data_IF_038303920263
#
_entry.id   IF_038303920263
#
_cell.length_a   1.000
_cell.length_b   1.000
_cell.length_c   1.000
_cell.angle_alpha   90.00
_cell.angle_beta   90.00
_cell.angle_gamma   90.00
#
_symmetry.space_group_name_H-M   'P 1'
#
loop_
_entity.id
_entity.type
_entity.pdbx_description
1 polymer ?
#
# COMPACT_ATOMS: atom_id res chain seq x y z
N UNK A 1 82.94 17.51 -54.69
CA UNK A 1 83.29 18.66 -56.40
C UNK A 1 82.50 19.71 -55.75
N UNK A 2 83.03 20.50 -55.88
CA UNK A 2 83.00 21.98 -55.73
C UNK A 2 82.43 22.72 -56.42
N UNK A 3 82.16 23.93 -56.82
CA UNK A 3 80.88 24.75 -57.92
C UNK A 3 80.22 25.66 -58.05
N UNK A 4 79.17 26.47 -57.65
CA UNK A 4 79.59 27.90 -57.85
C UNK A 4 78.79 28.31 -58.96
N UNK A 5 78.18 29.24 -58.34
CA UNK A 5 77.29 30.69 -59.02
C UNK A 5 75.72 31.15 -58.77
N UNK A 6 75.71 31.87 -58.18
CA UNK A 6 75.53 33.55 -58.33
C UNK A 6 74.44 33.49 -59.19
N UNK A 7 73.52 34.99 -58.96
CA UNK A 7 72.28 35.94 -59.32
C UNK A 7 71.03 35.12 -58.88
N UNK A 8 69.94 36.11 -58.31
CA UNK A 8 69.78 37.22 -58.16
C UNK A 8 68.61 37.95 -57.30
N UNK A 9 68.96 39.00 -57.08
CA UNK A 9 67.86 39.65 -56.16
C UNK A 9 66.41 39.82 -57.24
N UNK A 10 65.84 40.08 -56.63
CA UNK A 10 64.39 40.92 -57.19
C UNK A 10 63.16 40.47 -56.37
N UNK A 11 62.16 41.84 -56.10
CA UNK A 11 60.87 41.38 -56.00
C UNK A 11 60.55 42.06 -54.69
N UNK A 12 61.01 42.58 -53.34
CA UNK A 12 60.43 42.84 -52.12
C UNK A 12 60.47 44.64 -52.40
N UNK A 13 59.02 45.21 -53.09
CA UNK A 13 58.94 46.66 -53.18
C UNK A 13 58.25 46.81 -51.83
N UNK A 14 58.54 47.29 -50.85
CA UNK A 14 58.56 48.03 -49.82
C UNK A 14 58.02 49.70 -50.58
N UNK A 15 56.72 49.87 -50.20
CA UNK A 15 56.39 51.08 -50.44
C UNK A 15 56.82 52.53 -49.99
N UNK A 16 57.68 53.38 -49.96
CA UNK A 16 57.97 54.28 -49.68
C UNK A 16 56.56 55.28 -49.27
N UNK A 17 56.54 55.50 -48.23
CA UNK A 17 55.56 56.55 -47.61
C UNK A 17 55.67 57.78 -48.30
N UNK A 18 55.06 58.35 -49.67
CA UNK A 18 55.73 59.51 -50.05
C UNK A 18 54.95 60.93 -48.81
N UNK A 19 54.75 60.96 -47.81
CA UNK A 19 54.85 62.11 -46.88
C UNK A 19 55.86 63.32 -47.20
N UNK A 20 55.45 64.38 -47.50
CA UNK A 20 56.18 65.65 -47.60
C UNK A 20 56.92 65.54 -46.58
N UNK A 21 58.28 65.98 -46.40
CA UNK A 21 59.12 65.87 -45.09
C UNK A 21 58.54 67.61 -44.79
N UNK A 22 57.99 67.94 -43.28
CA UNK A 22 57.23 68.99 -42.96
C UNK A 22 58.80 69.73 -42.54
N UNK A 23 59.11 70.79 -43.08
CA UNK A 23 60.13 71.96 -42.79
C UNK A 23 59.88 73.38 -42.64
N UNK A 24 58.55 73.16 -41.21
CA UNK A 24 58.27 74.63 -40.75
C UNK A 24 58.99 74.35 -39.49
N UNK A 25 59.91 75.31 -39.21
CA UNK A 25 60.52 76.20 -38.03
C UNK A 25 59.54 75.99 -36.98
N UNK A 26 58.65 76.46 -37.28
CA UNK A 26 57.38 76.20 -35.83
C UNK A 26 56.78 74.69 -35.41
N UNK A 27 57.70 74.08 -34.50
CA UNK A 27 57.25 72.60 -34.56
C UNK A 27 56.05 72.71 -33.88
N UNK A 28 55.24 72.00 -34.20
CA UNK A 28 53.64 72.00 -33.94
C UNK A 28 53.60 71.54 -32.47
N UNK A 29 53.36 72.13 -31.59
CA UNK A 29 53.06 71.57 -30.15
C UNK A 29 51.56 71.34 -30.38
N UNK A 30 51.50 69.84 -30.11
CA UNK A 30 50.60 69.29 -30.22
C UNK A 30 49.66 69.22 -28.67
N UNK A 31 49.03 70.56 -28.61
CA UNK A 31 48.68 70.91 -28.04
C UNK A 31 46.76 69.78 -27.76
N UNK A 32 46.97 69.77 -26.76
CA UNK A 32 45.62 68.46 -26.38
C UNK A 32 44.59 68.69 -26.57
N UNK A 33 44.13 68.56 -28.13
CA UNK A 33 42.88 69.31 -28.71
C UNK A 33 41.64 68.75 -28.45
N UNK A 34 40.97 69.91 -27.83
CA UNK A 34 39.43 69.38 -27.32
C UNK A 34 38.91 68.55 -28.63
N UNK A 35 39.08 67.13 -27.61
CA UNK A 35 37.92 66.66 -28.82
C UNK A 35 36.37 66.57 -28.83
N UNK A 36 36.65 67.43 -30.53
CA UNK A 36 35.12 67.63 -30.43
C UNK A 36 34.36 66.80 -30.79
N UNK A 37 33.15 66.88 -30.69
CA UNK A 37 32.27 65.94 -30.80
C UNK A 37 32.00 65.00 -32.14
N UNK A 38 32.39 65.73 -33.42
CA UNK A 38 33.03 65.09 -34.63
C UNK A 38 33.98 64.55 -34.85
N UNK A 39 35.12 64.44 -33.86
CA UNK A 39 35.89 63.94 -33.80
C UNK A 39 35.51 62.19 -33.00
N UNK A 40 35.10 62.44 -32.12
CA UNK A 40 34.55 61.52 -31.25
C UNK A 40 33.67 60.26 -32.56
N UNK A 41 32.69 60.94 -33.24
CA UNK A 41 31.53 60.42 -33.70
C UNK A 41 32.58 59.57 -35.23
N UNK A 42 33.25 60.38 -35.50
CA UNK A 42 34.65 59.49 -36.70
C UNK A 42 34.79 58.88 -36.17
N UNK A 43 35.59 58.99 -35.09
CA UNK A 43 36.54 57.60 -34.25
C UNK A 43 35.31 56.73 -34.09
N UNK A 44 34.36 56.86 -33.37
CA UNK A 44 33.21 55.78 -33.30
C UNK A 44 32.71 54.85 -34.79
N UNK A 45 32.94 56.26 -35.95
CA UNK A 45 32.24 55.32 -37.03
C UNK A 45 33.22 54.48 -37.78
N UNK A 46 34.52 54.88 -37.34
CA UNK A 46 35.66 53.82 -37.94
C UNK A 46 35.61 52.70 -36.94
N UNK A 47 35.36 52.95 -35.65
CA UNK A 47 35.50 51.50 -35.11
C UNK A 47 34.61 50.56 -35.47
N UNK A 48 32.80 51.13 -35.58
CA UNK A 48 32.28 50.30 -35.71
C UNK A 48 32.34 49.74 -37.22
N UNK A 49 32.86 50.16 -38.25
CA UNK A 49 33.11 49.56 -39.31
C UNK A 49 33.81 48.92 -39.27
N UNK A 50 35.32 48.66 -38.63
CA UNK A 50 36.01 47.45 -38.09
C UNK A 50 35.16 46.02 -37.40
N UNK A 51 34.65 46.89 -36.71
CA UNK A 51 33.87 45.79 -35.71
C UNK A 51 32.23 45.01 -36.70
N UNK A 52 32.08 45.69 -37.87
CA UNK A 52 31.25 44.91 -38.86
C UNK A 52 31.57 44.19 -39.63
N UNK A 53 33.04 44.99 -40.09
CA UNK A 53 34.21 44.01 -41.34
C UNK A 53 34.79 43.05 -40.63
N UNK A 54 34.86 42.56 -39.28
CA UNK A 54 35.17 41.19 -39.04
C UNK A 54 34.33 40.25 -38.52
N UNK A 55 33.05 40.67 -38.42
CA UNK A 55 31.94 39.98 -37.12
C UNK A 55 30.89 39.45 -38.73
N UNK A 56 31.26 40.21 -39.30
CA UNK A 56 29.92 40.03 -41.05
C UNK A 56 30.11 40.16 -42.08
N UNK A 57 31.91 40.46 -42.41
CA UNK A 57 32.92 40.76 -43.43
C UNK A 57 32.09 41.42 -44.12
N UNK A 58 31.51 42.49 -44.08
CA UNK A 58 31.47 43.34 -44.78
C UNK A 58 31.44 44.80 -44.14
N UNK A 59 31.54 46.09 -45.14
CA UNK A 59 31.92 47.27 -44.27
C UNK A 59 30.88 48.29 -44.43
N UNK A 60 30.07 47.55 -45.80
CA UNK A 60 28.92 48.57 -45.88
C UNK A 60 27.65 48.62 -44.82
N UNK A 61 27.63 49.25 -44.04
CA UNK A 61 26.92 49.93 -42.91
C UNK A 61 25.49 49.76 -43.10
N UNK A 62 24.58 49.28 -44.13
CA UNK A 62 23.58 49.61 -44.45
C UNK A 62 22.40 48.76 -43.95
N UNK A 63 22.53 47.94 -43.12
CA UNK A 63 21.38 47.55 -42.04
C UNK A 63 23.08 47.72 -41.01
N UNK A 64 22.21 48.24 -38.93
CA UNK A 64 23.15 47.78 -38.26
C UNK A 64 23.05 46.78 -37.81
N UNK A 65 22.88 45.10 -37.79
CA UNK A 65 22.15 43.97 -37.12
C UNK A 65 22.65 43.94 -35.76
N UNK A 66 23.96 44.80 -35.49
CA UNK A 66 24.94 44.60 -34.20
C UNK A 66 24.42 45.15 -32.83
N UNK A 67 23.45 46.44 -33.68
CA UNK A 67 22.95 47.58 -32.48
C UNK A 67 21.58 47.14 -32.07
N UNK A 68 20.80 46.25 -32.87
CA UNK A 68 19.39 46.07 -32.57
C UNK A 68 19.96 44.81 -31.96
N UNK A 69 20.86 43.70 -32.01
CA UNK A 69 21.19 42.56 -30.77
C UNK A 69 21.66 43.26 -29.80
N UNK A 70 22.70 44.02 -29.40
CA UNK A 70 23.25 44.56 -28.41
C UNK A 70 21.93 45.49 -27.28
N UNK A 71 21.13 46.38 -28.32
CA UNK A 71 20.02 46.62 -27.39
C UNK A 71 19.14 45.47 -27.19
N UNK A 72 19.06 44.71 -27.80
CA UNK A 72 17.75 43.12 -27.16
C UNK A 72 18.93 42.39 -26.02
N UNK A 73 19.91 42.33 -26.16
CA UNK A 73 20.80 41.92 -24.76
C UNK A 73 20.41 43.12 -23.70
N UNK A 74 20.52 44.23 -23.65
CA UNK A 74 20.40 45.22 -22.65
C UNK A 74 19.28 45.43 -22.39
N UNK A 75 18.32 45.44 -22.83
CA UNK A 75 17.22 45.26 -22.31
C UNK A 75 16.46 44.01 -21.85
N UNK A 76 16.90 42.59 -22.22
CA UNK A 76 16.85 41.43 -22.06
C UNK A 76 17.39 41.55 -20.25
N UNK A 77 18.90 42.07 -20.11
CA UNK A 77 19.58 42.28 -19.10
C UNK A 77 18.75 43.06 -17.85
N UNK A 78 18.50 44.13 -18.28
CA UNK A 78 17.55 45.05 -17.34
C UNK A 78 16.35 44.52 -16.84
N UNK A 79 15.54 43.64 -17.91
CA UNK A 79 14.26 42.58 -17.59
C UNK A 79 14.59 41.52 -16.34
N UNK A 80 15.91 41.06 -16.93
CA UNK A 80 16.12 39.46 -15.66
C UNK A 80 16.34 40.38 -14.29
N UNK A 81 17.31 41.46 -14.09
CA UNK A 81 17.48 42.54 -13.01
C UNK A 81 16.37 42.92 -12.26
N UNK A 82 15.23 43.63 -12.93
CA UNK A 82 14.25 43.93 -12.40
C UNK A 82 13.30 42.44 -11.97
N UNK A 83 13.07 41.45 -12.85
CA UNK A 83 12.89 40.30 -12.05
C UNK A 83 13.29 39.78 -11.34
N UNK A 84 14.47 39.33 -10.99
CA UNK A 84 15.58 39.47 -9.79
C UNK A 84 15.44 40.26 -8.50
N UNK A 85 14.86 42.17 -8.76
CA UNK A 85 14.92 42.35 -7.69
C UNK A 85 13.29 42.50 -7.23
N UNK A 86 12.51 42.30 -8.43
CA UNK A 86 10.93 41.99 -8.18
C UNK A 86 10.88 40.58 -7.03
N UNK A 87 11.72 39.55 -7.72
CA UNK A 87 11.45 38.45 -6.39
C UNK A 87 12.04 38.43 -5.24
N UNK A 88 13.12 39.06 -5.15
CA UNK A 88 13.79 39.57 -3.97
C UNK A 88 13.08 40.23 -2.95
N UNK A 89 12.42 41.42 -3.45
CA UNK A 89 11.25 41.95 -2.82
C UNK A 89 10.10 40.91 -2.53
N UNK A 90 9.42 40.61 -3.21
CA UNK A 90 8.49 39.29 -2.62
C UNK A 90 8.95 38.33 -1.70
N UNK A 91 10.17 37.85 -1.52
CA UNK A 91 10.49 37.02 -0.62
C UNK A 91 10.68 38.24 0.68
N UNK A 92 11.00 39.36 1.08
CA UNK A 92 10.91 39.94 1.83
C UNK A 92 9.41 40.25 2.71
N UNK A 93 8.48 41.07 1.57
CA UNK A 93 6.66 40.93 2.05
C UNK A 93 6.73 39.78 2.57
N UNK A 94 6.81 38.65 1.83
CA UNK A 94 6.05 37.36 2.46
C UNK A 94 7.34 36.20 2.46
N UNK A 95 7.67 36.54 4.29
CA UNK A 95 8.41 35.82 4.47
C UNK A 95 7.84 34.35 5.03
N UNK A 96 8.18 33.53 4.69
CA UNK A 96 7.13 31.88 4.66
C UNK A 96 6.66 32.18 5.87
N UNK A 97 5.34 32.28 6.62
CA UNK A 97 4.68 31.86 7.58
C UNK A 97 4.15 31.09 7.89
N UNK A 98 4.01 29.96 7.31
CA UNK A 98 3.22 28.82 7.37
C UNK A 98 3.85 28.73 8.97
N UNK A 99 4.81 28.67 9.17
CA UNK A 99 5.40 28.21 10.63
C UNK A 99 4.78 28.42 12.00
N UNK A 100 4.38 29.69 11.55
CA UNK A 100 3.97 30.45 12.98
C UNK A 100 2.28 29.79 13.25
N UNK A 101 1.47 29.61 12.45
CA UNK A 101 0.19 29.45 12.07
C UNK A 101 -0.25 27.86 12.01
N UNK A 102 1.14 26.47 11.58
CA UNK A 102 0.99 25.24 11.12
C UNK A 102 0.80 24.34 13.09
N UNK A 103 0.07 23.75 12.83
CA UNK A 103 0.20 23.02 14.24
C UNK A 103 0.99 21.76 14.72
N UNK A 104 2.20 21.26 13.38
CA UNK A 104 2.83 20.18 13.37
C UNK A 104 3.89 20.99 12.28
N UNK A 105 4.98 21.08 12.94
CA UNK A 105 6.37 21.26 12.25
C UNK A 105 7.45 20.17 12.33
N UNK A 106 8.00 20.02 11.38
CA UNK A 106 9.22 18.87 10.69
C UNK A 106 10.75 19.93 10.78
N UNK A 107 11.45 19.56 11.62
CA UNK A 107 12.62 20.08 11.30
C UNK A 107 13.31 19.51 9.96
N UNK A 108 14.13 20.42 9.02
CA UNK A 108 14.01 19.90 7.88
C UNK A 108 15.27 19.33 7.91
N UNK A 109 16.28 19.34 8.66
CA UNK A 109 17.88 18.34 9.10
C UNK A 109 17.56 17.31 9.56
N UNK A 110 16.86 17.22 10.64
CA UNK A 110 16.62 15.99 11.57
C UNK A 110 15.88 15.03 10.99
N UNK A 111 14.36 15.66 10.09
CA UNK A 111 13.19 15.42 10.67
C UNK A 111 12.25 14.47 12.06
N UNK A 112 12.54 15.96 12.93
CA UNK A 112 12.34 15.40 13.96
C UNK A 112 11.35 16.16 14.19
N UNK A 113 10.10 15.96 14.62
CA UNK A 113 8.43 16.08 14.86
C UNK A 113 8.68 16.87 16.01
N UNK A 114 7.71 18.20 15.56
CA UNK A 114 6.85 18.92 16.72
C UNK A 114 5.39 19.20 16.95
N UNK A 115 4.91 19.38 18.11
CA UNK A 115 3.47 19.50 17.71
C UNK A 115 3.63 20.99 19.03
N UNK A 116 2.32 21.92 18.34
CA UNK A 116 2.53 23.42 19.18
C UNK A 116 1.27 22.53 20.19
N UNK A 117 1.62 23.49 20.96
CA UNK A 117 0.51 22.88 22.10
C UNK A 117 0.25 23.86 23.14
N UNK A 118 -0.87 25.25 23.26
CA UNK A 118 -0.54 26.29 23.78
C UNK A 118 0.06 27.23 22.54
N UNK A 119 1.25 28.31 23.50
CA UNK A 119 2.33 28.15 22.95
C UNK A 119 3.40 28.27 22.93
N UNK A 120 3.96 26.66 23.48
CA UNK A 120 4.93 25.48 23.52
C UNK A 120 5.34 24.66 21.83
N UNK A 121 6.46 24.69 21.88
CA UNK A 121 6.37 23.19 20.81
C UNK A 121 7.19 22.55 21.58
N UNK A 122 6.39 21.22 21.63
CA UNK A 122 6.58 19.62 22.40
C UNK A 122 7.12 18.73 21.41
N UNK A 123 8.58 18.44 21.61
CA UNK A 123 8.65 17.25 20.46
C UNK A 123 7.85 16.14 20.12
N UNK A 124 7.69 15.76 19.56
CA UNK A 124 6.48 14.36 19.26
C UNK A 124 7.32 13.15 18.65
N UNK A 125 7.56 11.97 19.42
CA UNK A 125 7.38 10.19 18.83
C UNK A 125 7.22 9.78 17.19
N UNK A 126 6.29 10.23 16.97
CA UNK A 126 5.77 9.85 15.59
C UNK A 126 4.68 11.32 14.98
N UNK A 127 4.46 10.59 13.73
CA UNK A 127 3.24 12.25 12.91
C UNK A 127 1.94 11.37 13.84
N UNK A 128 1.59 10.09 13.86
CA UNK A 128 0.26 9.83 14.56
C UNK A 128 -0.39 10.18 15.76
N UNK A 129 0.78 10.43 16.66
CA UNK A 129 0.62 10.93 17.84
C UNK A 129 0.32 12.32 17.81
N UNK A 130 1.13 13.26 16.80
CA UNK A 130 0.96 14.52 16.46
C UNK A 130 -0.77 15.16 16.20
N UNK A 131 -0.95 14.32 14.77
CA UNK A 131 -1.93 13.90 14.25
C UNK A 131 -3.30 13.67 15.38
N UNK A 132 -2.89 12.94 16.15
CA UNK A 132 -4.13 12.89 17.80
C UNK A 132 -4.07 13.63 18.98
N UNK A 133 -2.98 14.35 18.97
CA UNK A 133 -2.67 16.27 19.91
C UNK A 133 -3.36 17.03 19.16
N UNK A 134 -3.32 17.41 18.35
CA UNK A 134 -4.42 18.40 16.80
C UNK A 134 -5.85 18.14 16.82
N UNK A 135 -6.17 16.63 16.48
CA UNK A 135 -7.17 16.22 16.31
C UNK A 135 -7.65 16.08 14.77
N UNK A 136 -6.94 16.44 14.48
CA UNK A 136 -6.89 15.72 12.90
C UNK A 136 -5.67 16.20 11.76
N UNK A 137 -6.67 15.35 10.73
CA UNK A 137 -5.02 14.58 9.89
C UNK A 137 -4.50 15.83 9.41
N UNK A 138 -3.10 16.05 9.84
CA UNK A 138 -2.94 17.44 9.29
C UNK A 138 -0.60 16.36 8.53
N UNK A 139 -0.67 17.07 7.80
CA UNK A 139 0.84 16.71 7.27
C UNK A 139 1.97 17.61 8.05
N UNK A 140 3.34 17.45 8.31
CA UNK A 140 3.57 18.29 8.67
C UNK A 140 4.49 19.35 7.99
N UNK A 141 4.88 20.50 8.70
CA UNK A 141 5.29 21.40 7.80
C UNK A 141 6.90 21.58 7.73
N UNK A 142 7.66 21.47 6.72
CA UNK A 142 9.12 21.25 7.13
C UNK A 142 9.89 22.85 7.19
N UNK A 143 10.10 23.14 8.53
CA UNK A 143 11.38 24.33 9.16
C UNK A 143 12.47 24.02 9.28
N UNK A 144 13.14 25.01 9.35
CA UNK A 144 14.44 25.73 9.45
C UNK A 144 14.74 25.34 10.97
N UNK A 145 15.62 24.77 11.55
CA UNK A 145 15.93 24.49 13.00
C UNK A 145 15.87 26.16 13.46
N UNK A 146 16.40 27.12 13.67
CA UNK A 146 16.21 28.56 13.78
C UNK A 146 14.79 28.99 13.91
N UNK A 147 14.06 28.63 13.33
CA UNK A 147 12.41 28.60 13.34
C UNK A 147 11.99 28.20 14.91
N UNK A 148 12.64 26.89 15.16
CA UNK A 148 11.56 26.24 15.75
C UNK A 148 12.39 26.66 17.69
N UNK A 149 13.71 27.58 17.25
CA UNK A 149 14.82 28.14 18.56
C UNK A 149 13.76 29.32 18.84
N UNK A 150 12.87 29.80 17.98
CA UNK A 150 11.81 30.84 18.42
C UNK A 150 10.58 30.58 19.52
N UNK A 151 10.07 29.02 19.72
CA UNK A 151 9.35 28.96 20.62
C UNK A 151 9.93 28.39 22.01
N UNK A 152 9.10 28.44 22.94
CA UNK A 152 9.16 27.89 24.14
C UNK A 152 9.58 26.34 23.59
N UNK A 153 9.90 25.38 23.99
CA UNK A 153 10.22 24.21 24.11
C UNK A 153 9.26 23.68 25.50
N UNK A 154 8.71 22.13 25.28
CA UNK A 154 7.61 21.67 26.39
C UNK A 154 8.84 20.39 26.42
N UNK A 155 7.90 19.70 26.98
CA UNK A 155 8.35 17.91 27.47
C UNK A 155 7.55 17.06 25.81
N UNK A 156 8.43 16.06 26.01
CA UNK A 156 8.28 14.83 24.89
C UNK A 156 7.01 14.33 24.89
N UNK A 157 6.33 14.66 23.86
CA UNK A 157 4.92 13.67 24.06
C UNK A 157 4.67 12.79 23.03
N UNK A 158 3.88 11.67 23.29
CA UNK A 158 3.67 10.73 21.67
C UNK A 158 3.45 9.58 22.68
N UNK A 159 2.94 8.45 22.00
CA UNK A 159 2.90 6.93 22.11
C UNK A 159 4.10 5.89 21.36
N UNK A 160 4.44 5.60 22.19
CA UNK A 160 5.72 4.92 22.07
C UNK A 160 4.91 3.62 21.10
N UNK A 161 5.70 2.97 19.60
CA UNK A 161 5.37 2.40 18.46
C UNK A 161 4.43 2.48 17.88
N UNK A 162 3.64 3.64 18.31
CA UNK A 162 2.47 4.37 17.26
C UNK A 162 2.82 3.95 15.33
N UNK A 163 2.33 3.48 14.73
CA UNK A 163 2.54 3.45 13.16
C UNK A 163 2.93 4.72 12.88
N UNK A 164 4.03 4.86 11.84
CA UNK A 164 4.10 6.57 11.37
C UNK A 164 3.41 6.70 10.03
N UNK A 165 2.86 5.06 9.72
CA UNK A 165 2.03 5.54 8.30
C UNK A 165 0.56 4.99 8.56
N UNK A 166 -0.73 5.08 8.33
CA UNK A 166 -1.39 5.01 8.71
C UNK A 166 -2.41 4.81 7.10
N UNK A 167 -1.95 3.83 6.32
CA UNK A 167 -2.28 3.77 4.90
C UNK A 167 -3.13 2.80 5.11
N UNK A 168 -4.60 3.04 4.29
CA UNK A 168 -5.67 2.48 4.49
C UNK A 168 -6.02 1.53 2.97
N UNK A 169 -5.99 0.34 3.13
CA UNK A 169 -6.70 -0.27 1.77
C UNK A 169 -7.66 0.38 1.11
N UNK A 170 -7.43 0.37 -0.29
CA UNK A 170 -8.67 0.85 -1.00
C UNK A 170 -9.99 -0.84 -0.99
N UNK A 171 -9.20 -1.78 -1.21
CA UNK A 171 -10.20 -3.12 -0.86
C UNK A 171 -11.64 -2.70 0.26
N UNK A 172 -12.88 -2.82 -0.44
CA UNK A 172 -14.06 -2.42 0.58
C UNK A 172 -14.23 -3.53 1.09
N UNK A 173 -14.19 -4.55 0.83
CA UNK A 173 -14.68 -6.50 1.28
C UNK A 173 -13.28 -7.07 2.04
N UNK A 174 -14.45 -7.70 3.13
CA UNK A 174 -13.62 -7.70 4.63
C UNK A 174 -13.38 -9.08 4.11
N UNK A 175 -12.28 -9.71 3.70
CA UNK A 175 -11.83 -10.87 3.56
C UNK A 175 -11.02 -11.01 4.94
N UNK A 176 -11.06 -11.94 6.00
CA UNK A 176 -10.60 -12.20 7.11
C UNK A 176 -10.37 -14.25 6.61
N UNK A 177 -9.37 -14.10 7.29
CA UNK A 177 -8.89 -15.73 7.05
C UNK A 177 -8.20 -16.09 8.93
N UNK A 178 -8.43 -17.07 9.50
CA UNK A 178 -7.60 -17.98 10.45
C UNK A 178 -7.28 -19.18 9.80
N UNK A 179 -5.91 -19.10 10.10
CA UNK A 179 -5.36 -20.62 9.25
C UNK A 179 -4.71 -21.25 10.86
N UNK A 180 -4.84 -22.49 10.94
CA UNK A 180 -4.29 -23.42 11.63
C UNK A 180 -3.31 -24.05 11.05
N UNK A 181 -1.95 -24.62 11.04
CA UNK A 181 -0.82 -25.31 10.86
C UNK A 181 -0.32 -25.95 11.85
N UNK A 182 -1.19 -27.25 11.99
CA UNK A 182 -0.67 -28.17 12.96
C UNK A 182 1.22 -28.57 12.54
N UNK A 183 1.43 -28.51 11.57
CA UNK A 183 2.99 -28.94 10.89
C UNK A 183 3.58 -27.93 9.87
N UNK A 184 4.73 -28.40 9.64
CA UNK A 184 5.33 -27.77 8.28
C UNK A 184 6.58 -26.21 9.28
N UNK A 185 6.60 -25.40 8.25
CA UNK A 185 7.90 -24.31 8.47
C UNK A 185 6.78 -23.22 8.90
N UNK A 186 5.25 -23.33 8.30
CA UNK A 186 4.41 -22.75 8.92
C UNK A 186 3.73 -22.85 10.10
N UNK A 187 4.13 -23.98 10.97
CA UNK A 187 3.12 -24.00 11.94
C UNK A 187 2.72 -22.86 12.73
N UNK A 188 1.58 -23.22 13.37
CA UNK A 188 0.75 -22.12 14.75
C UNK A 188 -0.32 -21.57 13.60
N UNK A 189 -0.79 -20.36 14.48
CA UNK A 189 -1.68 -19.90 13.34
C UNK A 189 -1.43 -18.44 13.43
N UNK A 190 -2.11 -18.44 11.86
CA UNK A 190 -1.83 -17.35 11.22
C UNK A 190 -3.32 -16.42 11.06
N UNK A 191 -3.31 -15.26 10.65
CA UNK A 191 -4.35 -14.60 10.31
C UNK A 191 -3.91 -13.90 8.70
N UNK A 192 -4.51 -13.71 8.45
CA UNK A 192 -4.51 -13.49 7.01
C UNK A 192 -5.66 -12.46 6.77
N UNK A 193 -5.45 -11.34 6.24
CA UNK A 193 -6.22 -10.08 6.08
C UNK A 193 -6.19 -9.52 4.70
N UNK A 194 -7.10 -9.75 3.83
CA UNK A 194 -7.69 -10.04 2.08
C UNK A 194 -7.31 -11.50 1.63
N UNK A 195 -7.95 -11.25 0.04
CA UNK A 195 -8.37 -12.18 -0.44
C UNK A 195 -7.66 -13.56 -0.49
N UNK A 196 -8.03 -14.80 -0.59
CA UNK A 196 -6.65 -16.29 -0.55
C UNK A 196 -6.59 -16.16 -2.26
N UNK A 197 -5.19 -16.79 -2.38
CA UNK A 197 -5.17 -16.73 -3.30
C UNK A 197 -5.89 -18.46 -3.76
N UNK A 198 -6.27 -18.85 -4.70
CA UNK A 198 -6.83 -20.46 -5.40
C UNK A 198 -6.39 -20.54 -6.39
N UNK A 199 -5.30 -20.36 -7.05
CA UNK A 199 -4.49 -20.50 -8.16
C UNK A 199 -3.96 -22.14 -7.89
N UNK A 200 -3.20 -22.08 -6.72
CA UNK A 200 -2.60 -23.70 -6.68
C UNK A 200 -3.18 -24.59 -5.62
N UNK A 201 -3.65 -26.00 -6.18
CA UNK A 201 -4.41 -26.66 -5.45
C UNK A 201 -3.62 -27.26 -4.17
N UNK A 202 -3.16 -26.31 -3.01
CA UNK A 202 -2.92 -26.79 -1.74
C UNK A 202 -3.58 -26.70 -0.59
N UNK A 203 -4.81 -25.96 -0.92
CA UNK A 203 -6.24 -25.56 0.18
C UNK A 203 -7.52 -25.52 -0.41
N UNK A 204 -8.91 -26.44 -0.23
CA UNK A 204 -9.91 -26.30 -0.50
C UNK A 204 -10.60 -26.34 0.31
N UNK A 205 -12.15 -25.95 0.16
CA UNK A 205 -13.14 -25.97 1.11
C UNK A 205 -13.72 -26.98 1.51
N UNK A 206 -13.74 -28.08 3.06
CA UNK A 206 -14.31 -28.78 3.47
C UNK A 206 -15.59 -28.78 2.59
N UNK A 207 -15.53 -30.30 1.68
CA UNK A 207 -16.57 -30.82 1.07
C UNK A 207 -18.06 -31.34 2.31
N UNK A 208 -19.07 -31.47 2.03
CA UNK A 208 -20.25 -31.64 3.33
C UNK A 208 -19.75 -33.25 3.83
N UNK A 209 -19.39 -33.80 3.05
CA UNK A 209 -19.03 -35.42 3.64
C UNK A 209 -17.85 -35.18 4.57
N UNK A 210 -17.00 -34.39 4.27
CA UNK A 210 -15.72 -34.37 5.04
C UNK A 210 -15.71 -33.51 6.53
N UNK A 211 -15.25 -34.28 7.72
CA UNK A 211 -15.35 -33.67 8.71
C UNK A 211 -13.49 -33.52 9.54
N UNK A 212 -13.22 -32.99 10.37
CA UNK A 212 -12.04 -32.66 10.89
C UNK A 212 -12.62 -32.76 12.34
N UNK A 213 -11.27 -34.05 12.92
CA UNK A 213 -11.64 -34.32 14.56
C UNK A 213 -9.81 -33.86 15.10
N UNK A 214 -10.87 -32.90 16.05
CA UNK A 214 -9.69 -31.93 16.70
C UNK A 214 -9.71 -32.26 18.01
N UNK A 215 -8.58 -31.37 19.26
CA UNK A 215 -8.96 -31.30 20.21
C UNK A 215 -8.30 -30.31 20.87
N UNK A 216 -9.03 -29.41 21.68
CA UNK A 216 -8.95 -28.25 22.50
C UNK A 216 -8.07 -28.40 23.22
N UNK A 217 -7.56 -29.77 23.94
CA UNK A 217 -7.14 -29.89 25.43
C UNK A 217 -8.02 -30.68 26.51
N UNK A 218 -9.30 -29.47 26.40
CA UNK A 218 -10.85 -30.00 27.25
C UNK A 218 -11.60 -31.26 26.77
N UNK A 219 -11.19 -31.62 25.50
CA UNK A 219 -11.86 -32.50 25.18
C UNK A 219 -11.99 -32.97 23.51
N UNK A 220 -12.67 -33.91 22.94
CA UNK A 220 -13.06 -34.20 21.37
C UNK A 220 -13.64 -33.26 20.91
N UNK A 221 -13.75 -32.48 19.52
CA UNK A 221 -14.76 -31.60 18.92
C UNK A 221 -14.58 -31.97 17.32
N UNK A 222 -15.72 -32.17 16.91
CA UNK A 222 -15.65 -32.42 14.94
C UNK A 222 -16.36 -31.04 14.86
N UNK A 223 -14.98 -30.86 13.54
CA UNK A 223 -15.34 -29.36 12.85
C UNK A 223 -16.04 -29.92 11.29
N UNK A 224 -17.11 -29.73 11.01
CA UNK A 224 -17.92 -30.07 9.78
C UNK A 224 -18.86 -28.68 9.28
N UNK A 225 -19.07 -28.81 8.26
CA UNK A 225 -20.41 -27.30 7.86
C UNK A 225 -20.15 -26.11 8.35
N UNK A 226 -18.59 -25.50 8.51
CA UNK A 226 -18.52 -24.29 9.17
C UNK A 226 -19.09 -24.24 10.96
N UNK A 227 -18.84 -25.63 11.73
CA UNK A 227 -19.45 -25.49 13.00
C UNK A 227 -18.73 -26.72 13.42
N UNK A 228 -18.39 -26.36 14.73
CA UNK A 228 -17.88 -27.68 15.70
C UNK A 228 -19.32 -27.85 16.41
N UNK A 229 -18.92 -29.33 16.97
CA UNK A 229 -19.47 -30.02 17.91
C UNK A 229 -18.74 -30.77 19.12
N UNK A 230 -19.31 -30.62 20.25
CA UNK A 230 -18.41 -31.89 21.43
C UNK A 230 -18.64 -33.29 20.57
N UNK A 231 -17.51 -33.75 20.45
CA UNK A 231 -18.06 -35.87 20.75
C UNK A 231 -17.19 -36.32 21.41
N UNK A 232 -18.01 -37.51 22.45
CA UNK A 232 -16.87 -37.91 23.11
C UNK A 232 -16.91 -39.63 22.64
N UNK A 233 -15.45 -39.74 22.28
CA UNK A 233 -14.73 -40.88 21.94
C UNK A 233 -15.53 -42.27 22.87
N UNK A 234 -15.51 -42.31 23.85
CA UNK A 234 -16.10 -43.57 24.14
C UNK A 234 -17.44 -43.66 23.47
N UNK A 235 -18.11 -43.30 23.24
CA UNK A 235 -19.49 -43.43 22.92
C UNK A 235 -19.61 -44.44 21.78
N UNK A 236 -19.29 -45.29 21.74
CA UNK A 236 -19.37 -46.10 19.91
C UNK A 236 -20.72 -46.10 19.27
N UNK A 237 -21.59 -45.68 19.93
CA UNK A 237 -22.86 -45.68 18.92
C UNK A 237 -22.68 -44.24 18.20
N UNK A 238 -22.53 -42.99 18.36
CA UNK A 238 -22.14 -41.67 17.71
C UNK A 238 -20.79 -42.01 16.93
N UNK A 239 -19.86 -42.93 17.46
CA UNK A 239 -18.32 -42.42 16.70
C UNK A 239 -18.59 -43.71 15.25
N UNK A 240 -19.59 -44.90 15.55
CA UNK A 240 -19.74 -45.64 14.54
C UNK A 240 -20.46 -45.38 13.57
N UNK A 241 -21.51 -44.41 13.60
CA UNK A 241 -22.88 -44.16 13.14
C UNK A 241 -22.25 -43.17 12.30
N UNK A 242 -21.59 -42.13 12.60
CA UNK A 242 -20.54 -41.02 12.03
C UNK A 242 -19.33 -41.68 10.91
N UNK A 243 -18.82 -42.74 11.15
CA UNK A 243 -17.33 -43.61 10.48
C UNK A 243 -16.48 -42.93 10.92
N UNK A 244 -16.40 -42.47 12.23
CA UNK A 244 -14.83 -42.17 12.78
C UNK A 244 -14.14 -44.12 13.48
N UNK A 245 -13.07 -43.49 12.77
CA UNK A 245 -12.21 -44.61 13.13
C UNK A 245 -11.83 -44.68 14.56
N UNK A 246 -11.79 -46.32 14.69
CA UNK A 246 -11.28 -46.04 16.50
C UNK A 246 -10.31 -45.74 16.44
N UNK A 247 -9.27 -46.19 15.15
CA UNK A 247 -8.17 -45.50 15.40
C UNK A 247 -7.75 -44.04 15.27
N UNK A 248 -8.69 -43.34 15.28
CA UNK A 248 -8.38 -41.62 14.76
C UNK A 248 -8.43 -41.40 15.80
N UNK A 249 -6.91 -40.41 15.73
CA UNK A 249 -6.38 -39.58 16.87
C UNK A 249 -6.77 -37.90 16.15
N UNK A 250 -8.05 -37.20 17.24
CA UNK A 250 -7.42 -35.79 17.21
C UNK A 250 -6.48 -34.97 17.32
N UNK A 251 -6.55 -34.23 16.16
CA UNK A 251 -5.27 -33.49 16.07
C UNK A 251 -5.31 -32.35 16.97
N UNK A 252 -4.22 -31.44 17.22
CA UNK A 252 -4.46 -30.30 18.52
C UNK A 252 -4.69 -29.34 17.32
N UNK A 253 -5.94 -28.59 18.13
CA UNK A 253 -6.05 -27.25 17.26
C UNK A 253 -5.64 -26.01 18.04
N UNK A 254 -5.84 -24.89 17.72
CA UNK A 254 -5.38 -23.70 18.42
C UNK A 254 -6.41 -22.87 18.61
N UNK A 255 -6.70 -21.86 19.77
CA UNK A 255 -7.67 -21.35 20.65
C UNK A 255 -8.62 -20.05 19.35
N UNK A 256 -7.16 -19.85 18.59
CA UNK A 256 -7.86 -18.76 17.73
C UNK A 256 -8.63 -19.32 16.97
N UNK A 257 -8.17 -20.63 16.33
CA UNK A 257 -9.02 -21.21 14.94
C UNK A 257 -10.32 -21.84 15.79
N UNK A 258 -10.40 -22.38 17.30
CA UNK A 258 -11.05 -23.11 17.67
C UNK A 258 -12.16 -22.29 18.08
N UNK A 259 -12.12 -20.80 18.46
CA UNK A 259 -13.20 -19.69 18.70
C UNK A 259 -13.66 -19.15 17.75
N UNK A 260 -13.15 -19.05 16.38
CA UNK A 260 -13.38 -18.61 15.51
C UNK A 260 -14.72 -18.83 14.74
N UNK A 261 -14.66 -20.61 15.20
CA UNK A 261 -15.78 -21.75 14.43
C UNK A 261 -17.25 -22.04 15.80
N UNK A 262 -18.09 -21.33 14.95
CA UNK A 262 -19.63 -21.36 15.91
C UNK A 262 -19.79 -22.91 16.18
N UNK A 263 -20.13 -22.31 17.77
CA UNK A 263 -20.28 -23.74 18.20
C UNK A 263 -21.42 -24.27 18.03
N UNK A 264 -22.13 -25.82 18.15
CA UNK A 264 -22.86 -26.28 17.57
C UNK A 264 -23.55 -27.58 18.97
N UNK A 265 -24.67 -28.00 18.88
CA UNK A 265 -25.05 -28.88 19.95
C UNK A 265 -23.93 -30.37 20.02
N UNK A 266 -23.74 -30.94 21.29
CA UNK A 266 -22.76 -32.12 22.05
C UNK A 266 -23.31 -32.93 20.55
N UNK A 267 -22.40 -33.96 19.92
CA UNK A 267 -23.13 -34.61 18.94
C UNK A 267 -23.20 -36.42 19.60
N UNK A 268 -24.24 -36.19 20.60
CA UNK A 268 -24.94 -37.47 21.23
C UNK A 268 -26.19 -37.75 20.57
N UNK A 269 -26.51 -39.31 21.02
CA UNK A 269 -27.80 -40.00 20.88
C UNK A 269 -29.02 -38.82 21.43
N UNK A 270 -29.97 -38.65 20.89
CA UNK A 270 -31.03 -37.48 21.62
C UNK A 270 -31.56 -38.76 22.32
N UNK A 271 -32.00 -37.97 23.76
CA UNK A 271 -33.11 -38.74 24.50
C UNK A 271 -34.41 -38.40 24.15
N UNK A 272 -35.09 -39.72 23.70
CA UNK A 272 -36.63 -40.17 23.49
C UNK A 272 -36.92 -40.32 24.93
N UNK A 273 -38.37 -39.49 24.82
CA UNK A 273 -39.23 -39.76 25.98
C UNK A 273 -39.80 -41.18 25.66
N UNK A 274 -39.96 -42.36 26.99
CA UNK A 274 -40.76 -43.44 26.64
C UNK A 274 -40.35 -44.53 26.03
N UNK A 275 -38.78 -44.24 25.97
CA UNK A 275 -38.30 -45.08 25.45
C UNK A 275 -38.50 -46.52 25.36
N UNK A 276 -38.65 -47.02 24.36
CA UNK A 276 -39.31 -48.93 24.57
C UNK A 276 -41.17 -48.98 25.34
N UNK A 277 -41.64 -48.12 25.09
CA UNK A 277 -42.85 -48.22 25.46
C UNK A 277 -43.44 -48.33 24.04
N UNK A 278 -44.60 -49.34 23.74
CA UNK A 278 -45.79 -48.82 22.73
C UNK A 278 -46.05 -47.68 22.09
N UNK A 279 -46.07 -47.02 20.64
CA UNK A 279 -46.75 -45.86 20.48
C UNK A 279 -48.11 -46.01 20.15
N UNK A 280 -48.82 -44.60 20.69
CA UNK A 280 -50.13 -44.78 20.33
C UNK A 280 -51.03 -44.80 19.21
N UNK A 281 -50.40 -44.94 18.47
CA UNK A 281 -50.86 -45.45 16.91
C UNK A 281 -51.01 -46.52 16.43
N UNK A 282 -51.02 -47.45 17.26
CA UNK A 282 -50.81 -49.23 17.30
C UNK A 282 -49.72 -49.43 16.20
N UNK A 283 -48.53 -48.93 15.66
CA UNK A 283 -47.55 -49.74 15.03
C UNK A 283 -46.57 -50.45 16.35
N UNK A 284 -46.49 -51.41 15.86
CA UNK A 284 -45.80 -52.81 16.52
C UNK A 284 -44.36 -52.73 16.89
N UNK A 285 -43.53 -51.32 16.92
CA UNK A 285 -41.99 -50.65 16.99
C UNK A 285 -42.20 -49.69 17.81
N UNK A 286 -41.45 -50.37 19.26
CA UNK A 286 -41.42 -49.23 20.18
C UNK A 286 -41.19 -48.04 19.89
N UNK A 287 -41.29 -46.87 21.23
CA UNK A 287 -40.89 -45.56 20.79
C UNK A 287 -39.23 -45.69 20.80
N UNK A 288 -38.86 -44.48 20.59
CA UNK A 288 -37.45 -44.92 19.84
C UNK A 288 -36.59 -45.95 18.58
N UNK A 289 -37.27 -46.60 18.74
CA UNK A 289 -37.15 -47.58 17.20
C UNK A 289 -37.33 -46.81 15.80
N UNK A 290 -36.68 -47.58 14.94
CA UNK A 290 -36.05 -46.80 13.45
C UNK A 290 -37.19 -47.70 12.43
N UNK A 291 -37.92 -47.21 11.87
CA UNK A 291 -38.25 -47.18 10.89
C UNK A 291 -38.10 -46.94 9.47
N UNK A 292 -38.49 -47.41 8.15
CA UNK A 292 -38.35 -46.93 7.06
C UNK A 292 -39.34 -47.16 5.85
N UNK A 293 -39.18 -46.41 4.91
CA UNK A 293 -40.31 -46.53 4.06
C UNK A 293 -40.14 -46.07 2.42
N UNK A 294 -40.67 -46.87 1.75
CA UNK A 294 -39.75 -46.08 0.51
C UNK A 294 -39.79 -44.82 -0.07
N UNK A 295 -39.68 -44.05 -0.77
CA UNK A 295 -39.98 -42.73 -1.04
C UNK A 295 -40.84 -42.83 -2.20
N UNK A 296 -41.92 -42.16 -2.64
CA UNK A 296 -42.54 -42.01 -3.49
C UNK A 296 -42.19 -41.02 -4.25
N UNK A 297 -41.28 -41.20 -5.32
CA UNK A 297 -40.92 -40.41 -6.42
C UNK A 297 -41.82 -40.42 -7.68
N UNK A 298 -42.13 -39.44 -8.24
CA UNK A 298 -42.96 -39.03 -9.48
C UNK A 298 -42.57 -39.67 -10.87
N UNK A 299 -41.43 -40.26 -11.01
CA UNK A 299 -41.00 -41.06 -11.70
C UNK A 299 -41.16 -42.82 -11.35
N UNK A 300 -41.44 -43.90 -12.30
CA UNK A 300 -41.22 -45.13 -11.60
C UNK A 300 -39.99 -45.88 -11.47
N UNK A 301 -38.67 -45.06 -10.78
CA UNK A 301 -37.27 -45.26 -10.33
C UNK A 301 -37.63 -45.88 -8.57
N UNK A 302 -37.34 -47.41 -8.47
CA UNK A 302 -36.86 -47.47 -6.91
C UNK A 302 -36.73 -46.60 -6.25
N UNK A 303 -37.65 -45.70 -5.71
CA UNK A 303 -37.21 -43.74 -5.10
C UNK A 303 -36.22 -44.66 -4.02
N UNK A 304 -35.48 -44.15 -2.97
CA UNK A 304 -34.67 -44.37 -1.82
C UNK A 304 -35.33 -44.41 -0.89
N UNK A 305 -34.69 -45.19 -0.09
CA UNK A 305 -35.25 -45.47 1.67
C UNK A 305 -34.87 -44.26 2.46
N UNK A 306 -36.02 -43.86 2.66
CA UNK A 306 -36.43 -43.14 3.92
C UNK A 306 -36.18 -43.08 5.19
N UNK A 307 -35.71 -42.96 5.89
CA UNK A 307 -35.89 -43.44 7.95
C UNK A 307 -36.38 -42.43 8.35
N UNK A 308 -37.55 -42.95 9.13
CA UNK A 308 -38.48 -42.31 10.49
C UNK A 308 -38.13 -42.99 11.44
N UNK A 309 -37.70 -42.13 12.97
CA UNK A 309 -37.75 -42.41 14.50
C UNK A 309 -39.30 -42.56 14.50
N UNK A 310 -39.31 -43.73 15.62
CA UNK A 310 -40.94 -43.77 16.25
C UNK A 310 -40.73 -43.18 17.55
N UNK A 311 -41.86 -42.15 17.77
CA UNK A 311 -42.12 -41.31 19.08
C UNK A 311 -43.70 -41.80 19.74
N UNK A 312 -43.60 -41.56 20.86
CA UNK A 312 -45.09 -42.26 21.16
C UNK A 312 -46.42 -41.33 20.69
N UNK A 313 -46.55 -40.07 19.92
CA UNK A 313 -47.18 -39.53 18.76
C UNK A 313 -47.14 -39.80 17.63
N UNK A 314 -46.25 -40.25 17.39
CA UNK A 314 -46.35 -40.05 15.42
C UNK A 314 -44.34 -40.44 15.12
N UNK A 315 -44.12 -40.03 13.96
CA UNK A 315 -43.05 -40.64 12.80
C UNK A 315 -42.29 -39.43 12.90
N UNK A 316 -41.00 -39.49 12.93
CA UNK A 316 -40.36 -38.10 12.45
C UNK A 316 -39.46 -38.67 11.57
N UNK A 317 -39.19 -37.84 10.09
CA UNK A 317 -37.88 -38.67 9.16
C UNK A 317 -36.66 -37.79 9.87
N UNK A 318 -35.66 -38.77 10.00
CA UNK A 318 -34.15 -38.67 10.17
C UNK A 318 -33.56 -38.65 9.02
N UNK A 319 -32.14 -38.27 9.15
CA UNK A 319 -31.08 -39.24 8.42
C UNK A 319 -30.90 -40.39 8.79
N UNK A 320 -29.85 -40.99 7.63
CA UNK A 320 -29.57 -42.34 7.71
C UNK A 320 -28.24 -42.53 8.96
N UNK A 321 -27.60 -41.14 9.35
CA UNK A 321 -26.73 -41.15 10.05
C UNK A 321 -27.54 -41.41 11.64
N UNK A 322 -28.39 -40.49 11.85
CA UNK A 322 -29.21 -40.51 12.82
C UNK A 322 -29.76 -41.59 13.31
N UNK A 323 -30.53 -42.39 12.13
CA UNK A 323 -31.27 -43.61 12.05
C UNK A 323 -30.04 -44.62 12.77
N UNK A 324 -28.47 -44.41 12.45
CA UNK A 324 -27.51 -45.51 12.60
C UNK A 324 -27.48 -45.32 14.39
N UNK A 325 -27.31 -44.13 15.07
CA UNK A 325 -27.04 -43.38 16.11
C UNK A 325 -27.97 -44.06 17.05
N UNK A 326 -29.34 -43.84 16.50
CA UNK A 326 -30.47 -44.83 17.38
C UNK A 326 -30.10 -46.20 17.62
N UNK A 327 -29.80 -46.88 16.37
CA UNK A 327 -30.50 -48.36 16.55
C UNK A 327 -28.60 -48.65 16.99
N UNK A 328 -27.84 -48.25 16.96
CA UNK A 328 -26.60 -48.57 17.37
C UNK A 328 -26.59 -48.49 19.21
N UNK A 329 -27.08 -47.01 19.75
CA UNK A 329 -27.54 -46.76 21.14
C UNK A 329 -28.43 -47.70 21.70
N UNK A 330 -29.76 -48.24 20.93
CA UNK A 330 -30.53 -49.47 21.58
C UNK A 330 -31.47 -49.47 20.22
N UNK A 331 -31.18 -51.49 19.81
CA UNK A 331 -31.94 -51.69 18.89
C UNK A 331 -33.40 -52.05 18.88
N UNK A 332 -34.00 -51.48 20.26
CA UNK A 332 -35.51 -52.09 20.72
C UNK A 332 -35.32 -53.70 19.98
N UNK A 333 -34.50 -54.58 20.05
CA UNK A 333 -34.65 -55.86 20.24
C UNK A 333 -35.05 -56.27 18.44
N UNK A 334 -34.56 -54.80 17.54
CA UNK A 334 -34.92 -55.09 16.01
C UNK A 334 -33.55 -55.43 15.16
N UNK A 335 -33.39 -56.73 14.14
CA UNK A 335 -32.09 -56.94 13.63
C UNK A 335 -31.67 -56.21 12.45
N UNK A 336 -33.22 -55.88 11.95
CA UNK A 336 -33.41 -54.33 11.09
C UNK A 336 -34.27 -53.67 10.92
N UNK A 337 -34.46 -52.30 10.74
CA UNK A 337 -35.54 -51.44 10.16
C UNK A 337 -36.65 -52.46 9.84
N UNK A 338 -38.03 -52.45 10.13
CA UNK A 338 -38.90 -52.39 9.52
C UNK A 338 -39.20 -51.70 8.45
N UNK A 339 -39.65 -52.22 6.97
CA UNK A 339 -40.04 -51.31 6.05
C UNK A 339 -41.71 -51.02 6.04
N UNK A 340 -42.20 -49.73 5.98
CA UNK A 340 -43.42 -49.57 6.08
C UNK A 340 -44.14 -49.59 4.76
N UNK A 341 -44.85 -50.25 4.44
CA UNK A 341 -45.80 -50.50 2.51
C UNK A 341 -45.49 -51.76 2.73
#
# INVERSE_FOLDING_TARGET
MSEQSDWSDDGRRSFASRTPVNENPDRVEYRRGFVTKHQVSGWRFVMRRIASGVALHDTRMLVEPLRSQSRAVLMGAVLLVAGLAGCFVLTLIRPNSAAHNDPVLADRSTSALYVRVGDQLHPVLNLTSARLIVGRPVNPTPVRPAVLDEFPRGNLLGIPGAPERTVQSTSVDAHWTVCDAASGTASGVTLIAGPLDSSGSRAETLQPDHAVLVDNGAGAWLLWDGKRSRIDLSDRAVTAALGVDAAARPRQIATGLFNAIPEAPPLTAPAIPELGSLPSFGLPVPVGGVVVAHEVTESNSAGGLRYYAVLGDGLQPISGVLAAVLRNSDSQGLDRPPVLG
#
